data_IF_609006986115
#
_entry.id   IF_609006986115
#
_cell.length_a   1.000
_cell.length_b   1.000
_cell.length_c   1.000
_cell.angle_alpha   90.00
_cell.angle_beta   90.00
_cell.angle_gamma   90.00
#
_symmetry.space_group_name_H-M   'P 1'
#
loop_
_entity.id
_entity.type
_entity.pdbx_description
1 polymer ?
#
# COMPACT_ATOMS: atom_id res chain seq x y z
N UNK A 1 -22.54 20.44 -6.38
CA UNK A 1 -23.16 18.78 -5.93
C UNK A 1 -22.91 17.70 -6.69
N UNK A 2 -22.61 17.67 -8.04
CA UNK A 2 -22.15 16.57 -9.19
C UNK A 2 -20.78 15.84 -8.58
N UNK A 3 -20.01 17.24 -7.93
CA UNK A 3 -18.62 16.26 -7.46
C UNK A 3 -18.75 15.58 -6.64
N UNK A 4 -20.16 15.73 -5.31
CA UNK A 4 -20.01 15.27 -4.23
C UNK A 4 -20.53 13.86 -4.70
N UNK A 5 -21.49 13.69 -5.76
CA UNK A 5 -22.12 12.46 -5.94
C UNK A 5 -20.95 11.49 -6.48
N UNK A 6 -20.17 12.18 -7.34
CA UNK A 6 -19.17 11.02 -8.27
C UNK A 6 -18.50 10.84 -7.61
N UNK A 7 -17.88 11.39 -6.42
CA UNK A 7 -17.17 11.01 -5.19
C UNK A 7 -17.68 9.69 -4.37
N UNK A 8 -19.28 9.55 -3.99
CA UNK A 8 -19.66 8.84 -3.48
C UNK A 8 -19.79 7.67 -4.08
N UNK A 9 -20.18 7.64 -5.53
CA UNK A 9 -20.60 6.37 -6.51
C UNK A 9 -19.11 5.74 -6.90
N UNK A 10 -18.27 6.26 -6.85
CA UNK A 10 -17.08 5.68 -7.14
C UNK A 10 -16.57 4.93 -5.61
N UNK A 11 -16.64 5.34 -4.40
CA UNK A 11 -16.33 4.79 -3.22
C UNK A 11 -17.03 3.56 -3.19
N UNK A 12 -18.52 3.61 -3.72
CA UNK A 12 -19.51 2.31 -3.97
C UNK A 12 -18.87 1.18 -5.00
N UNK A 13 -18.33 1.66 -5.90
CA UNK A 13 -17.65 0.95 -6.99
C UNK A 13 -16.39 -0.04 -6.76
N UNK A 14 -15.40 0.75 -5.97
CA UNK A 14 -14.43 0.69 -5.26
C UNK A 14 -14.53 -0.41 -4.07
N UNK A 15 -15.90 -0.70 -3.75
CA UNK A 15 -16.21 -1.51 -2.81
C UNK A 15 -16.83 -2.63 -2.84
N UNK A 16 -17.66 -2.70 -3.93
CA UNK A 16 -18.20 -3.82 -5.07
C UNK A 16 -17.14 -4.26 -5.66
N UNK A 17 -16.47 -3.24 -6.69
CA UNK A 17 -15.74 -3.75 -7.73
C UNK A 17 -15.12 -5.41 -7.04
N UNK A 18 -14.51 -6.62 -8.27
CA UNK A 18 -13.80 -7.72 -7.37
C UNK A 18 -12.36 -7.16 -7.90
N UNK A 19 -12.30 -6.39 -8.32
CA UNK A 19 -10.82 -6.46 -9.39
C UNK A 19 -9.68 -5.88 -8.75
N UNK A 20 -8.54 -5.75 -8.62
CA UNK A 20 -7.41 -5.41 -8.24
C UNK A 20 -7.17 -4.01 -8.19
N UNK A 21 -7.20 -4.00 -9.68
CA UNK A 21 -6.81 -2.53 -10.65
C UNK A 21 -8.06 -2.17 -10.43
N UNK A 22 -7.80 -0.63 -9.85
CA UNK A 22 -9.14 0.41 -9.93
C UNK A 22 -8.42 0.75 -11.47
N UNK A 23 -10.15 0.45 -12.50
CA UNK A 23 -10.48 0.79 -13.63
C UNK A 23 -11.35 2.82 -13.80
N UNK A 24 -11.42 3.01 -12.52
CA UNK A 24 -12.01 4.57 -13.16
C UNK A 24 -11.14 5.63 -12.63
N UNK A 25 -11.79 6.80 -13.26
CA UNK A 25 -10.65 7.95 -13.29
C UNK A 25 -10.75 8.52 -11.80
N UNK A 26 -11.24 8.58 -10.86
CA UNK A 26 -10.94 9.30 -9.71
C UNK A 26 -9.91 8.58 -8.76
N UNK A 27 -8.67 8.46 -9.30
CA UNK A 27 -7.45 7.95 -8.88
C UNK A 27 -7.49 8.16 -6.84
N UNK A 28 -7.48 10.24 -7.12
CA UNK A 28 -6.54 10.48 -5.81
C UNK A 28 -7.81 10.24 -4.57
N UNK A 29 -9.37 9.99 -4.82
CA UNK A 29 -10.25 9.96 -3.70
C UNK A 29 -10.15 8.66 -3.37
N UNK A 30 -9.91 8.03 -4.74
CA UNK A 30 -9.97 6.10 -4.16
C UNK A 30 -8.67 5.71 -3.59
N UNK A 31 -7.36 6.21 -3.66
CA UNK A 31 -5.99 6.00 -2.93
C UNK A 31 -6.32 6.24 -1.44
N UNK A 32 -6.70 7.54 -1.43
CA UNK A 32 -7.32 7.83 0.27
C UNK A 32 -8.44 7.29 0.65
N UNK A 33 -8.96 6.73 0.18
CA UNK A 33 -9.89 5.70 0.78
C UNK A 33 -9.69 4.33 1.22
N UNK A 34 -8.08 4.07 -0.27
CA UNK A 34 -7.57 2.62 0.31
C UNK A 34 -6.58 2.66 1.26
N UNK A 35 -5.95 3.66 2.07
CA UNK A 35 -5.15 4.15 2.89
C UNK A 35 -6.20 4.02 4.15
N UNK A 36 -7.47 4.77 4.16
CA UNK A 36 -8.40 4.60 5.64
C UNK A 36 -8.87 2.76 5.20
N UNK A 37 -8.70 2.29 4.33
CA UNK A 37 -9.32 0.98 4.32
C UNK A 37 -8.04 0.17 5.59
N UNK A 38 -7.32 0.43 4.88
CA UNK A 38 -5.67 -0.31 5.41
C UNK A 38 -5.85 -0.28 6.81
N UNK A 39 -5.89 1.46 7.32
CA UNK A 39 -5.48 1.83 8.84
C UNK A 39 -6.54 0.89 9.24
N UNK A 40 -7.56 1.22 9.05
CA UNK A 40 -9.17 0.11 9.50
C UNK A 40 -9.22 -1.28 9.87
N UNK A 41 -8.50 -1.23 8.88
CA UNK A 41 -8.35 -3.72 8.63
C UNK A 41 -7.48 -4.10 8.04
N UNK A 42 -5.88 -3.54 8.97
CA UNK A 42 -4.79 -3.99 8.01
C UNK A 42 -4.62 -5.34 7.81
N UNK A 43 -5.23 -6.10 8.41
CA UNK A 43 -5.24 -7.90 7.79
C UNK A 43 -5.52 -8.16 6.73
N UNK A 44 -6.45 -7.22 5.43
CA UNK A 44 -7.10 -7.51 4.45
C UNK A 44 -5.95 -7.29 3.51
N UNK A 45 -5.19 -8.19 3.00
CA UNK A 45 -4.55 -8.27 2.51
C UNK A 45 -4.94 -7.70 0.92
N UNK A 46 -6.31 -7.68 0.84
CA UNK A 46 -6.91 -7.15 -0.76
C UNK A 46 -6.29 -6.15 -0.56
N UNK A 47 -6.50 -4.73 0.40
CA UNK A 47 -7.05 -3.20 0.45
C UNK A 47 -5.64 -2.71 -0.11
N UNK A 48 -3.77 -3.69 0.74
CA UNK A 48 -2.58 -3.24 0.49
C UNK A 48 -2.91 -3.69 -0.94
N UNK A 49 -3.25 -4.26 -2.22
CA UNK A 49 -2.49 -4.96 -2.72
C UNK A 49 -3.13 -3.80 -3.82
N UNK A 50 -4.60 -3.66 -3.66
CA UNK A 50 -4.81 -2.46 -4.41
C UNK A 50 -4.66 -1.14 -4.11
N UNK A 51 -3.95 -0.75 -3.14
CA UNK A 51 -3.09 0.33 -2.90
C UNK A 51 -2.21 0.53 -3.65
N UNK A 52 -1.22 -0.63 -3.89
CA UNK A 52 0.16 -0.56 -4.18
C UNK A 52 -0.22 -0.43 -5.62
N UNK A 53 -0.98 -0.80 -6.82
CA UNK A 53 -1.33 -0.81 -7.82
C UNK A 53 -2.39 0.54 -8.39
N UNK A 54 -2.62 0.91 -7.16
CA UNK A 54 -3.92 2.67 -7.71
C UNK A 54 -2.63 3.41 -7.46
N UNK A 55 -1.38 3.06 -6.53
CA UNK A 55 -0.20 3.98 -6.36
C UNK A 55 0.61 3.91 -7.66
N UNK A 56 0.82 2.59 -8.77
CA UNK A 56 1.56 2.41 -9.86
C UNK A 56 0.81 3.38 -10.83
N UNK A 57 -0.37 2.79 -10.91
CA UNK A 57 -1.46 3.92 -12.08
C UNK A 57 -1.36 5.26 -11.68
N UNK A 58 -0.80 6.16 -10.41
CA UNK A 58 -1.01 6.96 -10.31
C UNK A 58 -0.01 7.65 -10.43
N UNK A 59 1.27 7.09 -11.05
CA UNK A 59 2.59 7.35 -10.85
C UNK A 59 3.42 7.76 -9.76
N UNK A 60 2.63 7.46 -8.31
CA UNK A 60 3.22 8.70 -7.08
C UNK A 60 3.91 7.56 -6.36
N UNK A 61 5.05 8.05 -6.25
CA UNK A 61 6.45 7.50 -6.03
C UNK A 61 6.01 7.34 -4.26
N UNK A 62 5.68 8.18 -3.44
CA UNK A 62 5.40 9.00 -1.69
C UNK A 62 4.29 7.76 -1.51
N UNK A 63 3.08 7.73 -2.01
CA UNK A 63 2.12 7.24 -2.00
C UNK A 63 2.44 5.10 -2.03
N UNK A 64 2.95 4.91 -3.01
CA UNK A 64 3.74 3.93 -3.76
C UNK A 64 4.33 3.17 -2.68
N UNK A 65 5.87 4.24 -2.28
CA UNK A 65 6.95 3.65 -1.13
C UNK A 65 5.77 3.57 0.73
N UNK A 66 4.71 4.31 0.39
CA UNK A 66 4.39 3.92 2.05
C UNK A 66 2.90 2.73 1.82
N UNK A 67 2.48 2.51 0.48
CA UNK A 67 1.73 1.12 0.29
C UNK A 67 2.51 -0.16 0.49
N UNK A 68 3.93 0.02 -0.30
CA UNK A 68 4.99 -1.37 -0.18
C UNK A 68 5.29 -1.52 1.25
N UNK A 69 5.71 -0.17 2.18
CA UNK A 69 5.74 -0.96 3.45
C UNK A 69 4.86 -0.78 4.42
N UNK A 70 3.94 -0.60 4.33
CA UNK A 70 2.45 -1.37 4.93
C UNK A 70 2.13 -2.54 4.27
N UNK A 71 2.55 -3.34 3.18
CA UNK A 71 1.96 -4.59 2.74
C UNK A 71 3.51 -5.19 3.59
N UNK A 72 4.52 -4.94 3.48
CA UNK A 72 5.49 -5.81 4.16
C UNK A 72 5.60 -5.71 5.68
N UNK A 73 4.95 -4.60 6.15
CA UNK A 73 4.94 -4.68 7.86
C UNK A 73 3.35 -5.53 8.13
N UNK A 74 2.35 -5.73 7.30
CA UNK A 74 1.21 -6.01 7.92
C UNK A 74 1.45 -8.15 7.13
N UNK A 75 2.33 -8.01 6.22
CA UNK A 75 2.41 -9.77 6.38
C UNK A 75 4.29 -10.37 6.95
N UNK A 76 4.74 -10.00 7.66
CA UNK A 76 5.52 -9.82 8.64
C UNK A 76 6.48 -11.18 8.18
N UNK A 77 7.21 -10.83 7.49
CA UNK A 77 8.17 -11.90 6.90
C UNK A 77 7.57 -13.09 5.68
N UNK A 78 5.82 -13.02 5.78
CA UNK A 78 5.39 -14.28 5.04
C UNK A 78 4.77 -13.48 3.52
N UNK A 79 4.86 -14.19 2.96
CA UNK A 79 4.52 -14.02 1.57
C UNK A 79 5.42 -13.32 0.14
N UNK A 80 6.80 -13.76 1.01
CA UNK A 80 7.89 -12.84 0.22
C UNK A 80 7.73 -12.74 -1.29
N UNK A 81 7.45 -14.25 -2.05
CA UNK A 81 7.24 -13.92 -3.17
C UNK A 81 6.01 -12.62 -3.71
N UNK A 82 5.02 -12.55 -3.32
CA UNK A 82 4.35 -11.52 -3.39
C UNK A 82 4.94 -10.35 -3.32
N UNK A 83 5.26 -10.35 -2.17
CA UNK A 83 6.23 -8.69 -1.96
C UNK A 83 7.16 -8.58 -2.65
N UNK A 84 7.97 -9.59 -3.46
CA UNK A 84 8.98 -9.54 -4.87
C UNK A 84 8.09 -8.83 -5.74
N UNK A 85 7.16 -9.66 -6.13
CA UNK A 85 5.92 -9.31 -7.36
C UNK A 85 5.83 -8.05 -7.37
N UNK A 86 5.11 -7.45 -6.16
CA UNK A 86 5.19 -6.03 -6.32
C UNK A 86 6.34 -5.08 -6.21
N UNK A 87 7.35 -5.09 -5.50
CA UNK A 87 8.83 -4.51 -6.14
C UNK A 87 9.18 -4.63 -7.10
N UNK A 88 9.07 -5.79 -8.30
CA UNK A 88 9.48 -6.00 -9.49
C UNK A 88 8.61 -4.57 -10.10
N UNK A 89 7.10 -4.79 -10.17
CA UNK A 89 6.20 -3.87 -10.95
C UNK A 89 6.71 -2.53 -10.30
N UNK A 90 7.00 -2.50 -9.12
CA UNK A 90 7.01 -0.71 -8.53
C UNK A 90 8.49 -0.53 -8.99
N UNK A 91 9.76 -1.12 -9.38
CA UNK A 91 11.09 -0.92 -9.96
C UNK A 91 11.17 0.56 -10.85
N UNK A 92 10.08 0.70 -12.00
CA UNK A 92 10.12 2.01 -12.55
C UNK A 92 9.86 3.61 -11.70
N UNK A 93 8.66 3.47 -10.51
CA UNK A 93 9.09 4.15 -9.74
C UNK A 93 9.70 4.50 -8.27
N UNK A 94 10.46 3.79 -8.25
CA UNK A 94 10.95 3.30 -6.36
C UNK A 94 12.82 4.07 -7.11
N UNK A 95 13.13 4.90 -6.03
CA UNK A 95 14.15 4.95 -5.90
C UNK A 95 15.35 4.02 -5.60
N UNK A 96 16.27 3.62 -6.37
CA UNK A 96 16.72 2.08 -6.34
C UNK A 96 17.42 1.66 -4.77
N UNK A 97 17.79 2.84 -3.95
CA UNK A 97 17.75 2.53 -2.51
C UNK A 97 16.76 1.85 -1.83
N UNK A 98 15.54 2.82 -1.68
CA UNK A 98 14.05 1.96 -1.41
C UNK A 98 14.04 0.94 -1.58
N UNK A 99 14.63 0.47 -2.93
CA UNK A 99 13.82 -1.22 -3.83
C UNK A 99 15.00 -1.68 -2.81
N UNK A 100 16.24 -1.21 -3.12
CA UNK A 100 17.23 -2.09 -2.28
C UNK A 100 17.15 -2.84 -0.62
N UNK A 101 17.05 -1.68 -0.10
CA UNK A 101 16.39 -1.97 1.26
C UNK A 101 15.03 -2.61 1.76
N UNK A 102 13.84 -2.56 0.72
CA UNK A 102 12.66 -3.34 0.89
C UNK A 102 13.33 -4.93 0.31
N UNK A 103 13.91 -5.06 -0.40
CA UNK A 103 14.28 -6.32 -0.31
C UNK A 103 15.12 -6.99 0.41
N UNK A 104 15.94 -6.26 1.33
CA UNK A 104 16.86 -6.53 2.73
C UNK A 104 15.70 -7.42 3.38
N UNK A 105 14.71 -6.73 3.75
CA UNK A 105 14.12 -6.15 4.78
C UNK A 105 13.24 -7.44 4.42
N UNK A 106 12.75 -7.71 3.03
CA UNK A 106 11.83 -9.02 2.89
C UNK A 106 12.65 -10.32 3.31
N UNK A 107 14.07 -10.38 2.89
CA UNK A 107 14.56 -11.52 2.96
C UNK A 107 15.10 -11.86 4.14
N UNK A 108 15.33 -10.30 5.07
CA UNK A 108 16.23 -11.14 6.71
C UNK A 108 15.14 -10.78 7.29
N UNK A 109 14.16 -10.62 7.27
CA UNK A 109 12.58 -10.57 8.08
C UNK A 109 12.91 -9.11 8.92
N UNK A 110 13.63 -8.22 9.03
CA UNK A 110 14.17 -7.48 10.24
C UNK A 110 13.49 -6.34 9.47
N UNK A 111 12.40 -5.82 9.84
CA UNK A 111 11.66 -4.99 9.45
C UNK A 111 11.79 -3.39 10.52
N UNK A 112 12.39 -3.08 11.35
CA UNK A 112 12.73 -2.34 11.94
C UNK A 112 13.50 -1.44 10.83
N UNK A 113 14.51 -1.89 10.05
CA UNK A 113 15.18 -1.31 9.06
C UNK A 113 14.28 -0.05 7.70
N UNK A 114 12.98 -0.87 8.19
CA UNK A 114 12.01 0.37 7.16
C UNK A 114 11.96 1.48 7.59
N UNK A 115 12.29 1.87 9.06
CA UNK A 115 12.13 2.76 10.00
C UNK A 115 13.05 4.39 9.42
N UNK A 116 14.30 3.81 8.21
CA UNK A 116 14.83 4.43 7.65
C UNK A 116 14.49 4.90 6.33
N UNK A 117 12.87 5.03 5.79
CA UNK A 117 12.49 5.29 4.93
C UNK A 117 11.83 6.51 5.24
N UNK A 118 11.19 7.15 4.45
CA UNK A 118 10.08 8.13 4.63
C UNK A 118 8.98 7.30 4.46
N UNK A 119 8.39 7.72 6.17
CA UNK A 119 7.10 6.99 6.32
C UNK A 119 6.19 7.74 5.80
N UNK A 120 6.07 8.98 5.53
CA UNK A 120 4.92 9.85 5.27
C UNK A 120 3.43 9.08 4.98
N UNK A 121 3.71 7.93 3.48
CA UNK A 121 2.18 8.04 3.24
C UNK A 121 1.92 6.52 4.04
N UNK A 122 2.74 5.65 4.45
CA UNK A 122 2.58 4.61 5.44
C UNK A 122 1.67 4.79 6.55
N UNK A 123 0.78 4.00 6.18
CA UNK A 123 -0.51 4.58 7.41
C UNK A 123 -0.61 3.43 8.90
N UNK A 124 0.38 2.06 8.27
CA UNK A 124 0.48 1.58 9.87
C UNK A 124 1.55 2.02 10.27
N UNK A 125 2.42 2.65 9.71
CA UNK A 125 4.16 3.07 10.64
C UNK A 125 3.53 4.48 11.39
N UNK A 126 2.39 5.05 10.30
CA UNK A 126 2.02 6.42 11.56
C UNK A 126 0.83 6.25 12.15
N UNK A 127 0.36 5.14 12.41
CA UNK A 127 -1.22 4.70 13.40
C UNK A 127 -0.46 3.95 13.91
N UNK A 128 1.10 3.67 14.39
CA UNK A 128 1.33 3.01 15.72
C UNK A 128 1.09 1.64 16.04
N UNK A 129 1.24 0.81 14.87
CA UNK A 129 1.56 -0.73 14.69
C UNK A 129 1.92 -1.07 15.51
N UNK A 130 1.62 -2.02 16.59
CA UNK A 130 2.94 -2.21 17.66
C UNK A 130 3.05 -3.46 16.85
N UNK A 131 4.31 -3.83 16.90
CA UNK A 131 5.04 -4.80 16.53
C UNK A 131 4.55 -6.21 17.48
N UNK A 132 3.51 -6.23 18.58
CA UNK A 132 3.12 -7.40 19.23
C UNK A 132 1.95 -8.27 18.55
N UNK A 133 1.20 -7.46 18.28
CA UNK A 133 -0.10 -8.22 17.79
C UNK A 133 -0.39 -8.76 16.63
N UNK A 134 0.88 -9.40 16.13
CA UNK A 134 1.53 -10.51 15.00
C UNK A 134 1.01 -11.66 15.93
N UNK A 135 0.19 -12.17 17.10
CA UNK A 135 -0.31 -13.48 17.50
C UNK A 135 -0.96 -14.17 17.13
#
# INVERSE_FOLDING_TARGET
MQFQINRQLELFRIQEDSHLIYRGDQNVIVLRYLQRRVAARPKQLRNHIRRVYLAIKSRDSEHLTGALIDLILVLHGRGRYLINRMLDQSKPLLQPAHLRLMRQVTDSGNIERLRTLSQGESVLSNGGMPLAVAL
#
